data_IF_091147015682
#
_entry.id   IF_091147015682
#
_cell.length_a   1.000
_cell.length_b   1.000
_cell.length_c   1.000
_cell.angle_alpha   90.00
_cell.angle_beta   90.00
_cell.angle_gamma   90.00
#
_symmetry.space_group_name_H-M   'P 1'
#
loop_
_entity.id
_entity.type
_entity.pdbx_description
1 polymer ?
#
# COMPACT_ATOMS: atom_id res chain seq x y z
N UNK A 1 3.61 14.56 13.38
CA UNK A 1 3.64 13.14 12.71
C UNK A 1 2.06 13.06 12.50
N UNK A 2 1.70 13.04 10.88
CA UNK A 2 0.44 12.84 10.08
C UNK A 2 0.71 10.95 10.09
N UNK A 3 -0.62 10.79 10.68
CA UNK A 3 -0.68 9.14 10.19
C UNK A 3 -0.54 8.76 8.68
N UNK A 4 -0.52 8.02 8.35
CA UNK A 4 -0.27 7.70 6.92
C UNK A 4 -1.74 7.17 6.27
N UNK A 5 -2.21 6.42 7.10
CA UNK A 5 -3.64 5.49 6.87
C UNK A 5 -4.98 6.21 7.21
N UNK A 6 -4.76 7.29 8.01
CA UNK A 6 -5.93 8.39 8.31
C UNK A 6 -5.51 9.49 7.98
N UNK A 7 -4.73 10.23 6.79
CA UNK A 7 -4.61 11.36 6.62
C UNK A 7 -5.36 11.55 5.09
N UNK A 8 -6.14 12.52 5.50
CA UNK A 8 -6.88 13.08 3.81
C UNK A 8 -6.54 13.49 2.40
N UNK A 9 -5.08 13.40 3.08
CA UNK A 9 -4.24 13.73 1.86
C UNK A 9 -2.93 12.89 1.47
N UNK A 10 -3.42 11.81 1.92
CA UNK A 10 -2.16 10.60 2.67
C UNK A 10 -1.23 10.13 0.85
N UNK A 11 -2.17 10.64 -0.26
CA UNK A 11 -2.23 10.38 -1.34
C UNK A 11 -1.07 11.73 -2.34
N UNK A 12 -0.73 12.83 -1.68
CA UNK A 12 -0.08 13.89 -1.71
C UNK A 12 1.12 13.93 -0.66
N UNK A 13 0.86 14.13 0.18
CA UNK A 13 1.93 13.87 1.09
C UNK A 13 3.43 12.84 1.01
N UNK A 14 4.54 13.26 0.72
CA UNK A 14 5.50 12.62 0.20
C UNK A 14 6.02 11.67 1.42
N UNK A 15 5.68 12.58 2.63
CA UNK A 15 6.39 11.72 4.03
C UNK A 15 5.67 10.48 4.36
N UNK A 16 4.61 10.01 3.52
CA UNK A 16 3.45 9.01 3.44
C UNK A 16 4.01 7.74 2.56
N UNK A 17 4.94 8.26 1.27
CA UNK A 17 5.34 7.12 0.52
C UNK A 17 6.28 6.10 0.96
N UNK A 18 7.26 6.14 1.44
CA UNK A 18 7.76 5.14 2.31
C UNK A 18 7.11 4.07 3.25
N UNK A 19 5.85 4.53 3.61
CA UNK A 19 4.61 4.01 4.67
C UNK A 19 4.51 3.38 4.05
N UNK A 20 3.54 3.64 2.95
CA UNK A 20 2.43 2.80 1.28
C UNK A 20 3.38 1.49 0.87
N UNK A 21 4.99 2.31 0.53
CA UNK A 21 5.73 1.43 -0.31
C UNK A 21 5.61 0.20 1.05
N UNK A 22 6.14 0.65 2.00
CA UNK A 22 6.63 -0.66 3.24
C UNK A 22 5.36 -1.97 3.61
N UNK A 23 4.26 -0.66 3.40
CA UNK A 23 2.65 -2.01 3.32
C UNK A 23 2.54 -2.91 2.18
N UNK A 24 2.70 -2.08 0.78
CA UNK A 24 2.42 -2.93 -0.19
C UNK A 24 3.91 -3.89 -0.11
N UNK A 25 4.79 -3.54 0.14
CA UNK A 25 6.50 -5.01 0.44
C UNK A 25 6.14 -5.96 1.50
N UNK A 26 5.18 -5.12 2.52
CA UNK A 26 5.18 -6.36 3.94
C UNK A 26 4.29 -7.13 3.39
N UNK A 27 2.76 -6.72 2.58
CA UNK A 27 1.50 -7.60 2.08
C UNK A 27 1.79 -8.94 0.67
N UNK A 28 3.04 -8.02 0.17
CA UNK A 28 3.46 -9.13 -1.02
C UNK A 28 4.09 -10.26 -0.26
N UNK A 29 4.99 -10.06 0.99
CA UNK A 29 5.23 -10.95 1.52
C UNK A 29 4.61 -11.99 2.36
N UNK A 30 3.80 -11.50 2.86
CA UNK A 30 2.28 -12.01 3.19
C UNK A 30 1.78 -12.72 2.61
N UNK A 31 1.30 -12.50 1.24
CA UNK A 31 0.76 -13.04 0.08
C UNK A 31 1.58 -14.61 -0.02
N UNK A 32 2.86 -14.54 -0.36
CA UNK A 32 3.59 -15.79 -0.50
C UNK A 32 3.88 -16.33 0.46
N UNK A 33 3.60 -16.13 1.41
CA UNK A 33 3.69 -17.27 3.08
C UNK A 33 2.30 -18.04 2.81
N UNK A 34 1.14 -17.26 2.28
CA UNK A 34 0.23 -17.66 2.47
C UNK A 34 -0.35 -18.83 1.19
N UNK A 35 -1.37 -19.94 2.38
CA UNK A 35 -1.28 -21.05 0.92
C UNK A 35 -1.98 -20.81 0.11
N UNK A 36 -1.78 -21.32 -1.31
CA UNK A 36 -2.96 -21.80 -2.69
C UNK A 36 -4.39 -21.50 -1.80
N UNK A 37 -5.16 -22.38 -0.56
CA UNK A 37 -6.25 -22.78 -0.48
C UNK A 37 -7.04 -21.54 0.15
N UNK A 38 -6.70 -20.82 0.36
CA UNK A 38 -6.80 -19.57 1.21
C UNK A 38 -7.46 -18.56 0.46
N UNK A 39 -8.18 -19.07 -0.73
CA UNK A 39 -8.64 -18.04 -2.01
C UNK A 39 -8.92 -16.99 -1.86
N UNK A 40 -10.13 -16.66 0.16
CA UNK A 40 -10.52 -15.35 0.01
C UNK A 40 -9.49 -14.23 0.86
N UNK A 41 -8.38 -14.71 1.72
CA UNK A 41 -7.53 -14.14 2.24
C UNK A 41 -6.55 -13.99 1.21
N UNK A 42 -6.23 -14.64 0.16
CA UNK A 42 -5.26 -13.83 -0.53
C UNK A 42 -5.88 -13.05 -1.87
N UNK A 43 -6.98 -12.64 -1.83
CA UNK A 43 -7.72 -11.59 -2.28
C UNK A 43 -7.71 -10.69 -1.51
N UNK A 44 -7.98 -10.75 -0.58
CA UNK A 44 -8.31 -9.63 0.40
C UNK A 44 -6.50 -9.18 0.24
N UNK A 45 -5.37 -9.61 0.28
CA UNK A 45 -4.28 -8.77 0.35
C UNK A 45 -3.26 -8.87 -0.55
N UNK A 46 -4.29 -9.49 -2.23
CA UNK A 46 -4.12 -8.63 -2.92
C UNK A 46 -5.00 -7.30 -3.47
N UNK A 47 -6.17 -7.18 -2.83
CA UNK A 47 -6.62 -5.86 -2.77
C UNK A 47 -5.88 -4.78 -1.93
N UNK A 48 -4.95 -5.10 -0.72
CA UNK A 48 -4.32 -4.18 0.12
C UNK A 48 -3.03 -3.70 -1.00
N UNK A 49 -2.58 -4.90 -1.01
CA UNK A 49 -1.57 -4.09 -1.89
C UNK A 49 -1.45 -3.72 -3.56
N UNK A 50 -2.82 -3.62 -4.45
CA UNK A 50 -2.98 -2.67 -5.14
C UNK A 50 -3.56 -1.25 -4.30
N UNK A 51 -4.46 -1.27 -3.05
CA UNK A 51 -4.44 -0.37 -2.43
C UNK A 51 -2.85 0.64 -2.50
N UNK A 52 -1.94 -0.31 -1.12
CA UNK A 52 -0.79 0.81 -1.19
C UNK A 52 -0.23 1.16 -2.17
N UNK A 53 -0.02 0.44 -3.37
CA UNK A 53 0.70 0.43 -4.63
C UNK A 53 0.25 1.97 -5.53
N UNK A 54 -1.28 1.67 -5.50
CA UNK A 54 -1.96 3.26 -6.00
C UNK A 54 -1.93 4.54 -5.36
N UNK A 55 -1.59 4.44 -3.53
CA UNK A 55 -1.42 5.23 -2.86
C UNK A 55 -0.25 6.05 -3.06
N UNK A 56 1.24 5.04 -3.39
CA UNK A 56 2.61 5.48 -3.84
C UNK A 56 2.31 6.26 -5.23
N UNK A 57 1.86 5.16 -6.06
CA UNK A 57 1.61 6.16 -7.64
C UNK A 57 1.41 7.63 -7.40
N UNK A 58 -0.10 7.76 -6.63
CA UNK A 58 -0.53 8.98 -6.66
C UNK A 58 0.65 9.98 -6.00
N UNK A 59 1.39 9.45 -4.78
CA UNK A 59 2.56 10.39 -4.18
C UNK A 59 3.67 10.83 -5.25
N UNK A 60 3.73 9.85 -6.02
CA UNK A 60 4.89 9.91 -7.14
C UNK A 60 4.70 11.32 -7.97
N UNK A 61 3.70 11.02 -8.69
CA UNK A 61 2.75 11.78 -9.46
C UNK A 61 2.80 13.37 -9.07
N UNK A 62 2.20 13.45 -7.54
CA UNK A 62 2.08 14.82 -7.20
C UNK A 62 3.56 15.45 -6.50
N UNK A 63 4.51 14.96 -6.93
CA UNK A 63 5.58 15.51 -6.31
C UNK A 63 6.75 15.48 -7.45
N UNK A 64 5.99 15.05 -8.97
CA UNK A 64 6.93 14.80 -10.10
C UNK A 64 6.36 16.24 -11.01
N UNK A 65 6.40 17.45 -9.81
CA UNK A 65 6.35 18.95 -10.65
C UNK A 65 7.22 19.50 -10.37
#
# INVERSE_FOLDING_TARGET
MCDAARCPQATHHGEHRRVWLSSADSSRKLLTMLPHSHKDARARIQMDIDRSQRVVDAIDAAHTV
#
